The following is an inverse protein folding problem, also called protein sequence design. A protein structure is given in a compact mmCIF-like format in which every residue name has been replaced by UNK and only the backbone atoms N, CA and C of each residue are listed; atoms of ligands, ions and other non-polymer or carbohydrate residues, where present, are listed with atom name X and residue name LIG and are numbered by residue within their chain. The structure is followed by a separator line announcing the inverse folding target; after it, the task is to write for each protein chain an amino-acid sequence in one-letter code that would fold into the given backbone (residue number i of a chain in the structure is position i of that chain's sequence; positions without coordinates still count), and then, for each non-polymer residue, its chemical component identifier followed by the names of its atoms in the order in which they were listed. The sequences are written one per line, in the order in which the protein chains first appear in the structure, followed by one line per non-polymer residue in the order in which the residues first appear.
data_IF_268462717650
#
_entry.id   IF_268462717650
#
_cell.length_a   1.000
_cell.length_b   1.000
_cell.length_c   1.000
_cell.angle_alpha   90.00
_cell.angle_beta   90.00
_cell.angle_gamma   90.00
#
_symmetry.space_group_name_H-M   'P 1'
#
loop_
_entity.id
_entity.type
_entity.pdbx_description
1 polymer ?
#
# COMPACT_ATOMS: atom_id res chain seq x y z
N UNK A 1 19.52 4.96 -2.37
CA UNK A 1 18.36 5.07 -1.67
C UNK A 1 17.50 6.47 -2.09
N UNK A 2 16.48 5.84 -2.15
CA UNK A 2 15.18 7.15 -3.20
C UNK A 2 15.06 8.03 -1.95
N UNK A 3 15.12 9.54 -2.16
CA UNK A 3 14.49 10.32 -1.16
C UNK A 3 12.95 10.84 -1.43
N UNK A 4 12.43 9.85 -0.49
CA UNK A 4 10.66 10.29 -0.53
C UNK A 4 10.09 10.72 0.85
N UNK A 5 9.48 11.81 1.27
CA UNK A 5 8.08 12.22 2.08
C UNK A 5 7.08 11.76 1.89
N UNK A 6 6.38 11.57 2.82
CA UNK A 6 5.04 11.31 2.90
C UNK A 6 4.26 12.32 3.70
N UNK A 7 2.97 12.95 3.14
CA UNK A 7 2.18 14.34 3.85
C UNK A 7 1.07 14.04 3.39
N UNK A 8 0.30 13.72 4.34
CA UNK A 8 -1.61 13.89 4.59
C UNK A 8 -2.00 14.83 5.76
N UNK A 9 -3.00 15.15 5.48
CA UNK A 9 -4.18 16.14 6.35
C UNK A 9 -4.85 15.91 6.36
N UNK A 10 -5.58 16.48 7.74
CA UNK A 10 -7.10 16.32 7.61
C UNK A 10 -7.97 17.38 7.29
N UNK A 11 -9.00 17.56 6.70
CA UNK A 11 -9.67 18.21 6.00
C UNK A 11 -10.68 18.97 7.37
N UNK A 12 -11.28 20.02 7.29
CA UNK A 12 -12.20 20.24 8.27
C UNK A 12 -13.61 19.82 8.67
N UNK A 13 -13.75 19.07 8.06
CA UNK A 13 -15.27 18.15 7.94
C UNK A 13 -15.31 17.01 9.00
N UNK A 14 -13.55 16.80 9.01
CA UNK A 14 -13.53 15.50 9.67
C UNK A 14 -12.94 15.68 11.10
N UNK A 15 -13.15 14.47 12.06
CA UNK A 15 -12.71 14.60 13.49
C UNK A 15 -11.25 14.15 13.65
N UNK A 16 -11.29 13.21 13.00
CA UNK A 16 -10.01 12.47 12.95
C UNK A 16 -9.55 11.94 11.23
N UNK A 17 -8.23 12.28 11.33
CA UNK A 17 -7.30 11.82 9.95
C UNK A 17 -7.96 10.71 9.48
N UNK A 18 -8.71 10.14 8.41
CA UNK A 18 -8.81 8.88 7.78
C UNK A 18 -8.01 8.71 6.71
N UNK A 19 -6.98 9.39 6.49
CA UNK A 19 -5.83 9.29 5.16
C UNK A 19 -4.30 8.88 5.96
N UNK A 20 -3.70 8.11 5.37
CA UNK A 20 -2.54 7.73 5.94
C UNK A 20 -1.51 7.62 4.75
N UNK A 21 -0.30 8.19 4.96
CA UNK A 21 0.32 7.69 3.89
C UNK A 21 1.79 7.34 4.70
N UNK A 22 2.76 6.55 4.05
CA UNK A 22 4.10 6.53 4.43
C UNK A 22 5.11 6.16 3.20
N UNK A 23 6.29 6.04 3.68
CA UNK A 23 7.26 5.89 2.50
C UNK A 23 8.28 4.96 3.45
N UNK A 24 9.26 4.00 2.60
CA UNK A 24 9.54 3.12 2.95
C UNK A 24 10.36 2.04 2.40
N UNK A 25 11.22 1.47 2.84
CA UNK A 25 12.62 0.56 2.10
C UNK A 25 12.21 -0.64 2.96
N UNK A 26 11.41 -1.47 2.30
CA UNK A 26 11.05 -2.98 3.11
C UNK A 26 12.53 -3.65 3.05
N UNK A 27 13.27 -4.26 4.05
CA UNK A 27 14.48 -4.79 4.58
C UNK A 27 15.75 -3.90 3.42
N UNK A 28 15.77 -2.38 3.86
CA UNK A 28 16.54 -1.09 3.16
C UNK A 28 17.06 -2.11 1.64
N UNK A 29 15.98 -2.38 1.13
CA UNK A 29 16.50 -2.68 -0.27
C UNK A 29 15.51 -2.54 -1.59
N UNK A 30 14.45 -1.79 -1.45
CA UNK A 30 12.79 -2.25 -2.08
C UNK A 30 12.27 -0.67 -1.68
N UNK A 31 12.59 0.61 -2.45
CA UNK A 31 11.81 1.75 -2.26
C UNK A 31 10.42 1.63 -2.66
N UNK A 32 9.29 1.94 -1.45
CA UNK A 32 8.35 2.00 -1.83
C UNK A 32 7.73 3.22 -1.55
N UNK A 33 6.62 3.40 -2.15
CA UNK A 33 5.39 4.17 -1.09
C UNK A 33 4.15 4.13 -1.27
N UNK A 34 3.24 4.55 -0.03
CA UNK A 34 2.24 3.47 0.17
C UNK A 34 0.90 4.70 0.79
N UNK A 35 -0.60 4.64 0.06
CA UNK A 35 -1.06 5.60 0.81
C UNK A 35 -2.84 4.96 1.06
N UNK A 36 -3.03 4.92 1.85
CA UNK A 36 -4.89 4.71 1.97
C UNK A 36 -5.78 5.59 2.46
N UNK A 37 -6.61 5.62 2.27
CA UNK A 37 -8.08 6.67 1.84
C UNK A 37 -9.08 5.99 3.13
N UNK A 38 -9.25 6.06 4.15
CA UNK A 38 -10.28 5.43 4.69
C UNK A 38 -11.98 6.58 4.64
N UNK A 39 -13.02 5.42 4.49
CA UNK A 39 -14.26 5.51 4.19
C UNK A 39 -14.56 6.09 5.68
N UNK A 40 -15.04 7.69 5.42
CA UNK A 40 -15.68 8.17 6.41
C UNK A 40 -17.45 7.81 7.00
N UNK A 41 -17.84 6.98 5.94
CA UNK A 41 -18.78 6.20 6.31
C UNK A 41 -18.82 4.45 7.26
N UNK A 42 -17.54 4.45 7.56
CA UNK A 42 -17.33 3.01 7.90
C UNK A 42 -16.45 3.55 9.41
N UNK A 43 -16.64 2.98 10.24
CA UNK A 43 -15.83 3.07 11.67
C UNK A 43 -14.58 2.64 11.74
N UNK A 44 -13.94 3.78 12.43
CA UNK A 44 -12.50 3.02 12.86
C UNK A 44 -11.01 2.79 11.58
N UNK A 45 -12.04 3.54 10.63
CA UNK A 45 -10.78 3.63 8.64
C UNK A 45 -9.72 4.39 9.01
N UNK A 46 -9.20 5.22 10.21
CA UNK A 46 -8.35 5.70 10.14
C UNK A 46 -6.99 4.78 10.66
N UNK A 47 -7.54 3.66 11.41
CA UNK A 47 -7.03 2.90 12.15
C UNK A 47 -6.67 1.60 11.01
N UNK A 48 -7.54 1.47 10.36
CA UNK A 48 -7.89 0.61 8.81
C UNK A 48 -6.77 0.93 8.26
N UNK A 49 -6.68 1.77 7.54
CA UNK A 49 -5.70 2.75 6.60
C UNK A 49 -4.04 2.77 7.24
N UNK A 50 -3.84 3.13 8.25
CA UNK A 50 -2.25 2.48 8.82
C UNK A 50 -2.62 1.30 8.94
N UNK A 51 -3.45 0.31 9.18
CA UNK A 51 -2.94 -0.96 9.38
C UNK A 51 -2.67 -1.70 7.43
N UNK A 52 -3.27 -1.27 6.91
CA UNK A 52 -3.24 -1.27 5.21
C UNK A 52 -1.78 -1.03 4.86
N UNK A 53 -1.79 -0.13 5.01
CA UNK A 53 -0.14 0.21 4.36
C UNK A 53 0.80 0.30 5.37
N UNK A 54 0.84 -0.24 6.60
CA UNK A 54 2.15 -0.76 7.56
C UNK A 54 2.05 -2.46 6.65
N UNK A 55 1.01 -3.25 7.09
CA UNK A 55 1.24 -4.23 6.17
C UNK A 55 1.56 -4.41 4.50
N UNK A 56 0.71 -3.76 4.21
CA UNK A 56 1.57 -3.45 2.44
C UNK A 56 3.13 -3.41 2.45
N UNK A 57 3.36 -2.39 2.99
CA UNK A 57 5.31 -2.54 3.33
C UNK A 57 5.85 -3.34 3.94
N UNK A 58 5.27 -3.98 4.95
CA UNK A 58 5.84 -5.71 5.69
C UNK A 58 5.96 -6.73 4.43
N UNK A 59 4.75 -6.49 3.46
CA UNK A 59 5.30 -7.76 2.42
C UNK A 59 5.51 -7.25 1.44
N UNK A 60 6.06 -6.47 0.72
CA UNK A 60 6.61 -5.72 -0.47
C UNK A 60 7.36 -6.87 -1.02
N UNK A 61 8.20 -7.55 -0.23
CA UNK A 61 9.37 -8.37 -0.37
C UNK A 61 8.61 -9.68 -0.89
N UNK A 62 7.57 -10.07 -0.95
CA UNK A 62 6.73 -11.19 -1.45
C UNK A 62 6.45 -10.67 -2.91
N UNK A 63 6.02 -9.44 -2.94
CA UNK A 63 5.70 -9.33 -4.20
C UNK A 63 6.57 -8.77 -5.34
N UNK A 64 7.83 -8.40 -4.71
CA UNK A 64 9.21 -7.78 -5.88
C UNK A 64 10.06 -8.82 -5.78
N UNK A 65 10.02 -9.98 -4.95
CA UNK A 65 10.27 -11.56 -5.36
C UNK A 65 9.33 -12.19 -6.73
N UNK A 66 8.01 -11.80 -6.75
CA UNK A 66 7.18 -12.28 -7.70
C UNK A 66 7.33 -11.55 -8.75
N UNK A 67 7.72 -10.57 -8.72
CA UNK A 67 8.07 -9.63 -9.96
C UNK A 67 9.41 -9.99 -10.49
N UNK A 68 10.57 -10.11 -9.82
CA UNK A 68 11.71 -10.89 -9.84
C UNK A 68 11.56 -11.67 -10.94
N UNK A 69 10.94 -12.80 -10.27
CA UNK A 69 10.86 -14.20 -10.91
C UNK A 69 10.28 -14.84 -11.99
N UNK A 70 9.33 -12.99 -12.76
CA UNK A 70 8.24 -13.29 -13.70
C UNK A 70 9.11 -11.67 -14.65
N UNK A 71 9.04 -12.27 -15.93
CA UNK A 71 8.94 -10.70 -16.81
C UNK A 71 7.38 -10.37 -17.12
N UNK A 72 6.29 -11.04 -16.78
CA UNK A 72 5.09 -10.93 -17.20
C UNK A 72 3.65 -10.89 -16.24
N UNK A 73 3.45 -9.68 -15.85
CA UNK A 73 1.91 -9.71 -15.31
C UNK A 73 1.11 -10.43 -15.12
N UNK A 74 1.00 -11.85 -13.99
CA UNK A 74 0.77 -12.59 -13.76
C UNK A 74 -0.82 -11.56 -13.10
N UNK A 75 -2.36 -12.42 -14.25
CA UNK A 75 -3.68 -11.80 -14.01
C UNK A 75 -3.89 -11.87 -12.82
N UNK A 76 -3.36 -12.39 -11.25
CA UNK A 76 -4.08 -13.22 -10.02
C UNK A 76 -2.62 -12.36 -9.33
N UNK A 77 -1.42 -12.33 -9.30
CA UNK A 77 -0.54 -11.80 -8.26
C UNK A 77 -0.68 -10.65 -7.47
N UNK A 78 -1.22 -9.20 -8.23
CA UNK A 78 -1.98 -8.24 -7.34
C UNK A 78 -3.24 -8.88 -6.44
N UNK A 79 -4.11 -9.40 -6.86
CA UNK A 79 -5.31 -10.50 -6.32
C UNK A 79 -4.44 -10.87 -5.18
N UNK A 80 -3.56 -11.89 -5.04
CA UNK A 80 -3.06 -12.69 -3.95
C UNK A 80 -2.69 -12.01 -3.22
N UNK A 81 -1.35 -10.81 -3.41
CA UNK A 81 -1.20 -9.69 -2.88
C UNK A 81 -2.48 -9.08 -2.05
N UNK A 82 -3.35 -8.39 -2.37
CA UNK A 82 -4.45 -8.19 -2.14
C UNK A 82 -5.19 -8.80 -1.16
N UNK A 83 -5.37 -9.92 -1.72
CA UNK A 83 -6.05 -10.79 -0.51
C UNK A 83 -5.35 -11.27 1.08
N UNK A 84 -4.21 -11.28 0.72
CA UNK A 84 -3.30 -11.66 1.62
C UNK A 84 -2.93 -10.74 2.76
N UNK A 85 -2.95 -9.53 2.53
CA UNK A 85 -2.98 -8.22 3.01
C UNK A 85 -4.50 -7.95 3.70
N UNK A 86 -4.98 -8.13 3.25
CA UNK A 86 -6.20 -8.01 4.05
C UNK A 86 -6.78 -8.89 4.98
N UNK A 87 -6.19 -10.37 4.86
CA UNK A 87 -6.25 -11.16 5.84
C UNK A 87 -5.79 -10.85 6.80
N UNK A 88 -4.25 -10.71 6.57
CA UNK A 88 -3.45 -9.87 7.86
C UNK A 88 -3.83 -8.90 8.44
N UNK A 89 -4.58 -7.63 7.65
CA UNK A 89 -4.94 -6.37 8.47
C UNK A 89 -5.93 -7.27 9.16
N UNK A 90 -7.34 -8.06 8.98
CA UNK A 90 -8.31 -8.24 9.71
C UNK A 90 -8.02 -9.04 10.90
N UNK A 91 -6.77 -10.23 10.70
CA UNK A 91 -6.57 -10.53 11.99
C UNK A 91 -5.87 -9.44 12.99
N UNK A 92 -5.56 -8.79 12.62
CA UNK A 92 -4.67 -7.40 13.33
C UNK A 92 -5.74 -6.48 14.34
N UNK A 93 -6.72 -5.93 13.04
CA UNK A 93 -7.92 -5.53 13.70
C UNK A 93 -8.34 -6.23 14.87
N UNK A 94 -8.86 -7.56 14.41
CA UNK A 94 -9.52 -8.20 15.34
C UNK A 94 -8.43 -8.62 16.65
N UNK A 95 -7.09 -8.43 17.03
CA UNK A 95 -6.55 -8.54 18.16
C UNK A 95 -6.63 -7.41 18.57
N UNK A 96 -6.63 -6.15 18.21
CA UNK A 96 -7.05 -5.31 19.03
C UNK A 96 -8.32 -4.60 19.05
N UNK A 97 -9.68 -5.89 18.79
CA UNK A 97 -10.64 -5.27 19.37
C UNK A 97 -11.45 -4.34 18.35
N UNK A 98 -11.01 -4.19 17.14
CA UNK A 98 -12.04 -3.15 16.15
C UNK A 98 -12.33 -4.34 15.53
N UNK A 99 -13.39 -3.51 14.62
CA UNK A 99 -14.38 -4.30 13.89
C UNK A 99 -13.70 -4.55 12.23
N UNK A 100 -13.69 -5.50 11.88
CA UNK A 100 -13.20 -5.65 10.29
C UNK A 100 -14.00 -4.21 9.02
N UNK A 101 -14.97 -3.73 9.17
CA UNK A 101 -15.38 -2.46 8.71
C UNK A 101 -14.63 -1.29 8.87
N UNK A 102 -13.44 -1.30 9.62
CA UNK A 102 -12.42 -0.21 9.54
C UNK A 102 -11.46 -0.57 8.11
N UNK A 103 -11.38 -1.55 7.80
CA UNK A 103 -10.72 -2.01 6.26
C UNK A 103 -11.81 -1.66 5.18
N UNK A 104 -12.36 -0.44 5.34
CA UNK A 104 -13.40 -0.05 4.50
C UNK A 104 -12.47 1.34 3.56
N UNK A 105 -11.07 1.35 3.18
CA UNK A 105 -10.37 2.06 2.72
C UNK A 105 -9.75 1.29 1.38
N UNK A 106 -9.29 2.72 0.59
CA UNK A 106 -8.75 2.44 -0.68
C UNK A 106 -7.04 2.17 -0.14
N UNK A 107 -6.76 1.52 -0.71
CA UNK A 107 -4.53 1.21 -1.02
C UNK A 107 -4.15 1.00 -2.29
N UNK A 108 -3.34 2.43 -1.96
CA UNK A 108 -2.39 2.53 -3.71
C UNK A 108 -0.85 2.43 -2.92
N UNK A 109 -0.15 2.07 -3.57
CA UNK A 109 1.12 2.15 -3.63
C UNK A 109 1.98 1.97 -5.06
N UNK A 110 3.53 2.76 -4.79
CA UNK A 110 4.02 2.82 -6.11
C UNK A 110 5.38 1.52 -5.19
N UNK A 111 5.77 0.32 -6.22
CA UNK A 111 6.82 -0.12 -5.78
C UNK A 111 7.76 -0.18 -6.34
N UNK A 112 9.00 0.06 -6.50
CA UNK A 112 10.43 0.26 -7.71
C UNK A 112 10.70 -1.35 -7.43
N UNK A 113 11.31 -1.68 -8.90
CA UNK A 113 11.62 -3.18 -8.81
C UNK A 113 13.05 -3.43 -9.67
N UNK A 114 13.58 -4.31 -10.18
CA UNK A 114 14.39 -4.39 -11.41
C UNK A 114 14.19 -6.02 -11.50
N UNK A 115 14.25 -6.28 -12.92
CA UNK A 115 14.63 -7.64 -13.53
C UNK A 115 15.75 -8.11 -13.42
N UNK A 116 16.00 -9.57 -13.85
CA UNK A 116 16.98 -10.47 -14.16
C UNK A 116 18.30 -9.47 -14.67
N UNK A 117 18.04 -8.92 -15.81
CA UNK A 117 19.08 -8.06 -16.12
C UNK A 117 19.50 -6.69 -15.47
N UNK A 118 18.97 -6.04 -14.88
CA UNK A 118 18.63 -4.91 -14.56
C UNK A 118 18.21 -3.78 -14.75
N UNK A 119 16.87 -4.23 -15.34
CA UNK A 119 15.71 -2.62 -15.88
C UNK A 119 14.84 -2.39 -14.90
N UNK A 120 15.02 -1.16 -15.03
CA UNK A 120 14.11 -0.98 -13.33
C UNK A 120 12.36 -0.69 -13.67
N UNK A 121 11.81 -1.31 -13.12
CA UNK A 121 10.16 -0.75 -13.33
C UNK A 121 9.76 -0.06 -11.78
N UNK A 122 8.46 0.16 -12.29
CA UNK A 122 7.82 0.84 -10.96
C UNK A 122 6.23 0.27 -10.97
N UNK A 123 6.40 -0.59 -10.22
CA UNK A 123 4.61 -1.17 -10.27
C UNK A 123 3.66 -0.35 -9.02
N UNK A 124 2.81 0.05 -10.30
CA UNK A 124 1.45 0.49 -9.48
C UNK A 124 0.66 -0.21 -8.69
N UNK A 125 0.06 -0.17 -7.53
CA UNK A 125 -1.09 -0.91 -7.17
C UNK A 125 -2.30 -0.26 -6.45
N UNK A 126 -3.42 -0.41 -7.37
CA UNK A 126 -4.31 0.27 -6.81
C UNK A 126 -5.47 0.02 -6.46
N UNK A 127 -5.99 -0.01 -5.25
CA UNK A 127 -7.88 -0.64 -5.14
C UNK A 127 -8.46 0.50 -4.39
N UNK A 128 -9.06 0.80 -5.00
CA UNK A 128 -10.65 1.43 -4.80
C UNK A 128 -10.03 3.31 -5.70
N UNK A 129 -10.58 4.27 -5.21
CA UNK A 129 -11.01 5.61 -6.37
C UNK A 129 -9.90 6.22 -6.55
N UNK A 130 -8.69 6.62 -5.56
CA UNK A 130 -7.30 7.39 -5.47
C UNK A 130 -6.50 7.12 -6.77
N UNK A 131 -5.71 8.01 -7.12
CA UNK A 131 -4.67 8.09 -8.66
C UNK A 131 -3.09 8.14 -7.91
N UNK A 132 -2.36 7.56 -9.20
CA UNK A 132 -0.89 8.02 -9.03
C UNK A 132 -0.40 8.45 -9.79
N UNK A 133 0.49 9.48 -10.13
CA UNK A 133 0.47 9.98 -11.20
C UNK A 133 2.53 10.33 -11.37
N UNK A 134 2.93 10.18 -12.29
CA UNK A 134 4.40 9.91 -12.22
C UNK A 134 4.67 10.41 -13.84
N UNK A 135 5.83 11.26 -13.74
CA UNK A 135 6.76 11.58 -14.89
C UNK A 135 8.00 11.09 -15.13
N UNK A 136 7.91 10.77 -16.30
CA UNK A 136 9.80 9.86 -16.85
C UNK A 136 10.11 11.58 -16.81
N UNK A 137 11.44 11.71 -16.32
CA UNK A 137 12.57 12.88 -16.54
C UNK A 137 13.46 12.16 -17.95
N UNK A 138 12.96 12.80 -19.05
CA UNK A 138 13.80 12.46 -20.37
C UNK A 138 15.10 13.09 -20.52
#
# INVERSE_FOLDING_TARGET
MTQSDAAFAIGKTHKVCQDYALTGDAHATIPTVWLSDGCSSSPHTDIGARLLTHVALDRVTDLATAFRAKNESQPGLLDGFIQANLTRVAVIAGEMGVRSDCLNATLMGLVSGADRNGERYLYSILYGDGALVYGLST
#
